data_IF_258320330254
#
_entry.id   IF_258320330254
#
_cell.length_a   1.000
_cell.length_b   1.000
_cell.length_c   1.000
_cell.angle_alpha   90.00
_cell.angle_beta   90.00
_cell.angle_gamma   90.00
#
_symmetry.space_group_name_H-M   'P 1'
#
loop_
_entity.id
_entity.type
_entity.pdbx_description
1 polymer ?
#
# COMPACT_ATOMS: atom_id res chain seq x y z
N UNK A 1 40.36 21.53 30.71
CA UNK A 1 38.97 20.56 30.95
C UNK A 1 38.04 20.94 30.48
N UNK A 2 37.60 21.56 31.10
CA UNK A 2 35.97 22.42 30.87
C UNK A 2 35.64 22.65 29.53
N UNK A 3 36.20 23.60 29.12
CA UNK A 3 36.43 24.68 27.92
C UNK A 3 36.17 23.03 26.74
N UNK A 4 37.13 21.99 26.96
CA UNK A 4 36.86 20.77 25.38
C UNK A 4 35.75 19.99 26.02
N UNK A 5 34.98 19.80 27.32
CA UNK A 5 34.34 18.89 27.42
C UNK A 5 33.31 19.62 26.96
N UNK A 6 32.79 20.70 26.85
CA UNK A 6 31.83 21.76 26.38
C UNK A 6 31.69 21.96 25.44
N UNK A 7 32.83 22.26 24.30
CA UNK A 7 33.42 21.70 22.63
C UNK A 7 33.21 20.81 22.18
N UNK A 8 32.91 19.71 23.15
CA UNK A 8 32.22 18.17 22.39
C UNK A 8 30.69 18.29 22.58
N UNK A 9 30.18 18.48 23.87
CA UNK A 9 28.80 19.10 24.09
C UNK A 9 28.04 19.93 22.71
N UNK A 10 28.96 20.90 23.08
CA UNK A 10 28.26 21.60 21.65
C UNK A 10 28.33 21.14 20.10
N UNK A 11 29.39 19.99 19.81
CA UNK A 11 29.37 19.73 18.57
C UNK A 11 28.69 17.92 18.32
N UNK A 12 28.21 17.55 19.90
CA UNK A 12 27.03 16.67 19.99
C UNK A 12 25.57 17.28 19.62
N UNK A 13 25.44 18.21 20.31
CA UNK A 13 24.25 18.43 19.77
C UNK A 13 23.96 19.51 18.69
N UNK A 14 24.80 19.98 17.85
CA UNK A 14 24.62 20.40 16.79
C UNK A 14 24.20 18.84 15.74
N UNK A 15 25.22 17.76 16.23
CA UNK A 15 24.76 16.41 15.67
C UNK A 15 23.38 15.92 15.41
N UNK A 16 23.00 16.31 17.09
CA UNK A 16 21.59 15.96 17.70
C UNK A 16 20.54 16.33 16.92
N UNK A 17 20.73 17.61 17.28
CA UNK A 17 19.69 19.05 16.42
C UNK A 17 19.35 18.82 14.65
N UNK A 18 20.81 18.12 13.93
CA UNK A 18 20.67 17.83 12.38
C UNK A 18 20.27 16.74 12.29
N UNK A 19 20.45 15.76 12.66
CA UNK A 19 19.99 14.44 12.43
C UNK A 19 17.98 14.61 13.11
N UNK A 20 17.56 14.74 13.93
CA UNK A 20 16.04 15.25 14.34
C UNK A 20 15.37 15.87 13.47
N UNK A 21 16.15 17.21 12.78
CA UNK A 21 15.70 17.98 11.52
C UNK A 21 15.32 17.15 11.02
N UNK A 22 16.19 15.99 10.21
CA UNK A 22 15.73 15.23 9.04
C UNK A 22 14.92 13.61 9.42
N UNK A 23 14.55 13.50 10.52
CA UNK A 23 13.73 12.53 10.64
C UNK A 23 11.97 13.02 10.40
N UNK A 24 11.78 14.06 10.51
CA UNK A 24 10.20 14.66 9.90
C UNK A 24 10.00 14.46 8.55
N UNK A 25 11.35 14.98 7.59
CA UNK A 25 11.50 14.72 6.21
C UNK A 25 11.80 13.46 5.68
N UNK A 26 11.87 12.68 6.35
CA UNK A 26 11.92 11.12 6.10
C UNK A 26 10.40 10.61 6.13
N UNK A 27 9.95 11.01 7.49
CA UNK A 27 8.59 10.44 7.64
C UNK A 27 7.32 10.89 6.61
N UNK A 28 7.58 12.02 6.26
CA UNK A 28 6.82 12.65 5.07
C UNK A 28 7.15 11.47 3.59
N UNK A 29 8.33 11.86 3.52
CA UNK A 29 8.88 10.75 2.35
C UNK A 29 7.95 9.89 1.90
N UNK A 30 8.01 8.76 3.42
CA UNK A 30 7.40 7.33 3.50
C UNK A 30 5.94 7.17 3.56
N UNK A 31 5.27 8.61 3.95
CA UNK A 31 4.03 8.56 3.93
C UNK A 31 3.68 8.78 2.34
N UNK A 32 4.30 9.48 1.44
CA UNK A 32 4.37 9.89 -0.32
C UNK A 32 4.73 8.27 -0.87
N UNK A 33 5.71 7.76 -0.61
CA UNK A 33 5.96 6.43 -1.03
C UNK A 33 5.24 5.18 -0.62
N UNK A 34 4.56 4.95 0.11
CA UNK A 34 3.95 3.76 0.84
C UNK A 34 2.65 3.77 -0.28
N UNK A 35 1.85 5.01 -0.84
CA UNK A 35 0.57 4.52 -1.50
C UNK A 35 1.51 4.30 -2.94
N UNK A 36 2.39 4.92 -3.11
CA UNK A 36 3.01 4.46 -4.75
C UNK A 36 3.32 3.05 -5.20
N UNK A 37 4.00 2.91 -3.99
CA UNK A 37 4.53 1.12 -3.45
C UNK A 37 3.13 0.20 -3.63
N UNK A 38 2.24 0.12 -2.91
CA UNK A 38 0.99 -0.46 -2.78
C UNK A 38 0.36 -0.52 -4.34
N UNK A 39 0.11 0.56 -4.83
CA UNK A 39 -0.02 0.59 -6.23
C UNK A 39 0.97 -0.13 -7.17
N UNK A 40 2.24 -0.09 -7.23
CA UNK A 40 3.09 -0.42 -8.19
C UNK A 40 2.61 -2.12 -7.57
N UNK A 41 3.22 -2.63 -6.39
CA UNK A 41 2.69 -3.58 -6.13
C UNK A 41 1.49 -4.49 -6.65
N UNK A 42 0.57 -3.83 -6.43
CA UNK A 42 -0.70 -4.17 -7.07
C UNK A 42 -0.99 -4.67 -8.79
N UNK A 43 -0.50 -3.26 -9.37
CA UNK A 43 0.37 -3.80 -10.64
C UNK A 43 0.99 -4.87 -11.19
N UNK A 44 1.87 -5.49 -10.21
CA UNK A 44 2.48 -6.28 -10.65
C UNK A 44 2.06 -7.83 -10.28
N UNK A 45 1.10 -7.59 -8.76
CA UNK A 45 0.41 -8.90 -8.77
C UNK A 45 -0.84 -8.60 -9.79
N UNK A 46 -1.43 -7.76 -10.84
CA UNK A 46 -2.53 -8.38 -11.78
C UNK A 46 -1.55 -8.36 -12.76
N UNK A 47 -0.40 -8.14 -12.98
CA UNK A 47 0.21 -8.82 -14.08
C UNK A 47 0.84 -10.29 -14.11
N UNK A 48 1.41 -10.45 -12.69
CA UNK A 48 1.38 -11.60 -12.33
C UNK A 48 0.61 -12.90 -12.60
N UNK A 49 -1.15 -12.46 -12.10
CA UNK A 49 -2.38 -13.10 -12.06
C UNK A 49 -2.85 -13.27 -13.85
N UNK A 50 -2.48 -11.88 -14.97
CA UNK A 50 -2.69 -11.95 -15.90
C UNK A 50 -2.49 -13.85 -16.98
N UNK A 51 -1.10 -13.56 -17.01
CA UNK A 51 -1.08 -14.83 -17.64
C UNK A 51 -1.33 -15.50 -19.16
N UNK A 52 -1.67 -16.96 -19.37
CA UNK A 52 -2.52 -17.19 -20.69
C UNK A 52 -3.77 -17.24 -20.08
N UNK A 53 -4.65 -17.15 -18.87
CA UNK A 53 -5.30 -16.85 -18.70
C UNK A 53 -6.34 -15.57 -17.84
N UNK A 54 -6.91 -14.45 -18.38
CA UNK A 54 -7.34 -13.59 -18.15
C UNK A 54 -8.85 -13.42 -16.74
N UNK A 55 -8.73 -14.86 -16.66
CA UNK A 55 -9.59 -14.93 -15.27
C UNK A 55 -8.96 -14.89 -13.82
N UNK A 56 -7.30 -14.42 -14.03
CA UNK A 56 -6.79 -14.67 -12.48
C UNK A 56 -6.89 -13.05 -11.40
N UNK A 57 -7.33 -13.23 -10.07
CA UNK A 57 -7.86 -12.61 -9.59
C UNK A 57 -6.88 -11.59 -8.45
N UNK A 58 -6.98 -10.94 -7.90
CA UNK A 58 -5.82 -10.31 -6.91
C UNK A 58 -7.05 -9.72 -5.66
N UNK A 59 -6.94 -10.38 -4.65
CA UNK A 59 -7.51 -9.61 -3.68
C UNK A 59 -6.85 -9.06 -2.39
N UNK A 60 -7.06 -7.80 -2.23
CA UNK A 60 -6.44 -7.30 -1.12
C UNK A 60 -7.12 -6.93 0.25
N UNK A 61 -6.51 -7.65 1.19
CA UNK A 61 -7.38 -7.88 2.12
C UNK A 61 -6.32 -6.97 3.89
N UNK A 62 -7.05 -6.45 4.93
CA UNK A 62 -5.98 -6.41 5.61
C UNK A 62 -6.44 -7.11 7.48
N UNK A 63 -5.34 -8.27 7.13
CA UNK A 63 -5.91 -9.13 8.98
C UNK A 63 -4.04 -8.50 9.47
N UNK A 64 -4.38 -8.56 10.98
CA UNK A 64 -3.68 -8.34 11.56
C UNK A 64 -2.76 -7.25 11.34
N UNK A 65 -3.15 -6.39 11.10
CA UNK A 65 -2.94 -4.40 10.64
C UNK A 65 -1.86 -4.84 9.12
N UNK A 66 -1.55 -5.86 8.16
CA UNK A 66 -1.09 -6.33 7.03
C UNK A 66 -1.99 -6.06 6.21
N UNK A 67 -1.22 -5.51 5.43
CA UNK A 67 -1.79 -5.44 3.97
C UNK A 67 -2.05 -6.75 3.14
N UNK A 68 -2.39 -7.40 2.63
CA UNK A 68 -2.32 -8.82 2.45
C UNK A 68 -2.96 -8.64 0.89
N UNK A 69 -1.94 -9.11 -0.26
CA UNK A 69 -2.09 -9.49 -1.55
C UNK A 69 -2.20 -11.19 -1.96
N UNK A 70 -3.53 -11.01 -2.53
CA UNK A 70 -3.68 -12.63 -2.65
C UNK A 70 -3.98 -12.89 -3.75
N UNK A 71 -3.15 -13.34 -4.74
CA UNK A 71 -2.97 -13.44 -6.04
C UNK A 71 -3.27 -15.05 -6.29
N UNK A 72 -4.53 -15.37 -7.19
CA UNK A 72 -5.05 -16.55 -7.88
C UNK A 72 -4.62 -16.28 -9.22
N UNK A 73 -3.93 -17.57 -9.74
CA UNK A 73 -4.08 -17.97 -11.10
C UNK A 73 -4.54 -18.98 -11.50
N UNK A 74 -5.99 -19.19 -12.26
CA UNK A 74 -6.81 -20.42 -12.20
C UNK A 74 -6.45 -21.38 -12.95
N UNK A 75 -6.39 -22.46 -12.72
CA UNK A 75 -5.98 -23.31 -14.13
C UNK A 75 -4.28 -24.30 -13.13
N UNK A 76 -3.48 -23.50 -12.80
CA UNK A 76 -2.42 -24.07 -11.77
C UNK A 76 -2.92 -24.73 -10.63
N UNK A 77 -1.82 -25.85 -10.25
CA UNK A 77 -1.80 -26.24 -9.24
C UNK A 77 -1.14 -26.13 -7.71
N UNK A 78 -0.36 -24.93 -7.82
CA UNK A 78 0.62 -23.60 -6.88
C UNK A 78 -0.04 -22.57 -7.31
N UNK A 79 -1.07 -22.18 -7.89
CA UNK A 79 -1.93 -20.82 -8.41
C UNK A 79 -2.00 -19.87 -7.42
N UNK A 80 -1.61 -20.02 -6.09
CA UNK A 80 -2.28 -18.77 -5.50
C UNK A 80 -1.08 -18.54 -4.70
N UNK A 81 -0.71 -17.21 -4.56
CA UNK A 81 0.57 -16.83 -3.95
C UNK A 81 0.26 -15.35 -3.03
N UNK A 82 0.47 -15.32 -1.91
CA UNK A 82 0.04 -14.11 -0.96
C UNK A 82 1.15 -13.31 -0.58
N UNK A 83 1.27 -12.25 -0.92
CA UNK A 83 2.14 -11.14 -0.43
C UNK A 83 1.55 -10.18 0.48
N UNK A 84 2.46 -10.44 1.67
CA UNK A 84 1.91 -9.43 3.26
C UNK A 84 2.79 -8.28 2.80
N UNK A 85 2.51 -6.99 3.16
CA UNK A 85 3.22 -6.14 3.60
C UNK A 85 2.68 -5.12 4.97
N UNK A 86 3.44 -4.69 5.50
CA UNK A 86 3.63 -3.88 6.78
C UNK A 86 3.19 -2.67 6.62
N UNK A 87 2.26 -1.73 6.61
CA UNK A 87 2.40 -0.07 6.80
C UNK A 87 2.89 0.33 7.58
N UNK A 88 3.35 1.84 7.58
CA UNK A 88 4.04 2.03 8.60
C UNK A 88 3.14 2.50 9.49
N UNK A 89 1.90 3.38 9.46
CA UNK A 89 0.72 3.26 10.12
C UNK A 89 -0.57 2.56 10.07
N UNK A 90 -1.81 2.31 11.02
CA UNK A 90 -2.49 1.44 10.45
C UNK A 90 -3.05 2.04 9.25
N UNK A 91 -3.68 0.91 8.87
CA UNK A 91 -4.70 1.12 7.17
C UNK A 91 -6.01 0.09 7.45
N UNK A 92 -7.21 0.90 7.16
CA UNK A 92 -8.48 0.46 6.89
C UNK A 92 -8.82 -0.47 5.53
N UNK A 93 -9.55 -1.25 4.97
CA UNK A 93 -9.96 -0.81 3.67
C UNK A 93 -11.59 -0.42 4.15
N UNK A 94 -11.94 0.61 3.29
CA UNK A 94 -13.23 1.19 2.68
C UNK A 94 -13.63 0.60 1.63
N UNK A 95 -15.13 -0.63 1.61
CA UNK A 95 -15.44 -0.78 0.84
C UNK A 95 -16.94 -0.91 0.77
N UNK A 96 -18.00 -0.98 -0.36
CA UNK A 96 -19.54 -0.19 0.38
C UNK A 96 -19.99 -1.63 0.59
N UNK A 97 -19.48 -3.09 1.02
CA UNK A 97 -19.98 -4.09 1.31
C UNK A 97 -19.22 -4.24 2.74
N UNK A 98 -18.20 -3.95 3.37
CA UNK A 98 -17.39 -3.96 4.20
C UNK A 98 -16.66 -4.96 4.20
N UNK A 99 -15.74 -5.92 2.55
CA UNK A 99 -15.21 -6.61 2.15
C UNK A 99 -13.75 -6.71 1.87
N UNK A 100 -13.47 -7.47 1.20
CA UNK A 100 -11.82 -6.91 0.75
C UNK A 100 -12.05 -6.44 -0.99
N UNK A 101 -10.81 -5.64 -1.48
CA UNK A 101 -10.97 -5.13 -2.72
C UNK A 101 -10.61 -6.56 -3.54
N UNK A 102 -11.06 -6.64 -4.38
CA UNK A 102 -10.47 -7.97 -5.34
C UNK A 102 -10.77 -7.08 -7.25
N UNK A 103 -9.79 -7.23 -7.58
CA UNK A 103 -9.15 -6.99 -8.74
C UNK A 103 -9.12 -7.85 -9.87
N UNK A 104 -9.23 -7.92 -11.03
CA UNK A 104 -8.57 -8.83 -12.19
C UNK A 104 -7.57 -8.02 -13.36
N UNK A 105 -7.45 -8.72 -13.69
CA UNK A 105 -6.43 -7.58 -15.12
C UNK A 105 -6.96 -7.05 -15.92
N UNK A 106 -8.53 -7.23 -16.28
CA UNK A 106 -9.52 -6.37 -17.16
C UNK A 106 -10.36 -5.66 -16.24
N UNK A 107 -10.65 -6.31 -15.08
CA UNK A 107 -11.62 -5.49 -14.30
C UNK A 107 -11.95 -5.66 -13.22
N UNK A 108 -12.36 -4.61 -12.55
CA UNK A 108 -12.26 -4.27 -10.96
C UNK A 108 -13.95 -5.17 -10.81
N UNK A 109 -13.33 -6.03 -10.07
CA UNK A 109 -14.80 -6.88 -9.60
C UNK A 109 -15.39 -6.60 -8.26
N UNK A 110 -14.41 -5.78 -7.25
CA UNK A 110 -14.83 -5.32 -6.16
C UNK A 110 -14.41 -4.42 -5.69
N UNK A 111 -14.59 -2.71 -5.99
CA UNK A 111 -13.96 -1.96 -5.67
C UNK A 111 -13.57 -1.37 -4.44
N UNK A 112 -12.81 -0.37 -3.97
CA UNK A 112 -12.55 0.21 -2.30
C UNK A 112 -11.31 1.05 -2.47
N UNK A 113 -11.38 1.40 -1.17
CA UNK A 113 -10.15 2.10 -1.24
C UNK A 113 -9.45 1.92 0.01
N UNK A 114 -7.87 1.82 0.16
CA UNK A 114 -6.97 1.47 1.53
C UNK A 114 -6.75 3.21 2.35
N UNK A 115 -7.46 2.97 3.28
CA UNK A 115 -7.20 4.40 4.53
C UNK A 115 -6.35 4.17 5.08
N UNK A 116 -5.63 5.87 4.89
CA UNK A 116 -4.25 5.41 6.32
C UNK A 116 -4.94 6.94 6.53
N UNK A 117 -4.04 7.20 7.93
CA UNK A 117 -4.53 8.87 8.30
C UNK A 117 -3.87 9.82 7.40
N UNK A 118 -2.66 9.77 6.85
CA UNK A 118 -2.06 10.80 5.97
C UNK A 118 -2.40 10.23 4.50
N UNK A 119 -2.92 9.11 3.72
CA UNK A 119 -3.51 8.90 2.58
C UNK A 119 -3.97 7.94 2.58
N UNK A 120 -4.60 8.17 1.02
CA UNK A 120 -5.67 7.20 0.62
C UNK A 120 -5.39 6.71 -0.38
N UNK A 121 -5.41 5.00 -0.85
CA UNK A 121 -5.73 4.84 -2.17
C UNK A 121 -6.82 4.26 -2.31
N UNK A 122 -7.30 4.49 -3.77
CA UNK A 122 -8.41 3.80 -4.15
C UNK A 122 -8.62 3.30 -5.48
N UNK A 123 -9.22 1.98 -5.64
CA UNK A 123 -9.43 1.21 -6.68
C UNK A 123 -10.87 1.46 -6.94
N UNK A 124 -11.30 2.41 -7.79
CA UNK A 124 -12.95 2.74 -8.48
C UNK A 124 -13.04 1.42 -9.56
N UNK A 125 -14.62 1.33 -9.62
CA UNK A 125 -15.10 0.81 -10.47
C UNK A 125 -15.11 1.01 -11.60
N UNK A 126 -14.16 -0.03 -12.56
CA UNK A 126 -14.14 0.53 -13.79
C UNK A 126 -15.87 1.22 -14.59
N UNK A 127 -16.47 2.06 -14.96
CA UNK A 127 -17.79 2.06 -15.66
C UNK A 127 -17.75 1.18 -17.08
N UNK A 128 -18.50 0.49 -16.91
CA UNK A 128 -18.37 -0.18 -18.36
C UNK A 128 -20.06 -0.28 -18.51
N UNK A 129 -20.84 0.27 -18.05
CA UNK A 129 -22.06 0.58 -18.20
C UNK A 129 -22.93 1.79 -17.97
N UNK A 130 -23.08 2.89 -18.75
CA UNK A 130 -23.75 4.25 -17.83
C UNK A 130 -25.35 3.82 -18.28
N UNK A 131 -26.00 3.58 -17.14
CA UNK A 131 -27.77 3.25 -17.52
C UNK A 131 -28.13 4.36 -17.08
N UNK A 132 -28.83 5.14 -18.03
CA UNK A 132 -29.75 6.17 -18.57
C UNK A 132 -31.18 5.34 -18.42
N UNK A 133 -31.53 5.46 -16.95
CA UNK A 133 -32.99 5.69 -16.82
C UNK A 133 -33.80 6.24 -17.19
N UNK A 134 -34.64 6.45 -17.92
CA UNK A 134 -35.66 7.44 -18.81
C UNK A 134 -37.04 7.24 -17.63
#
# INVERSE_FOLDING_TARGET
MLIEVLFKLLVLASFAVGMFSCVPVVDRMLDYVEPLYLKCLTYSALHYVLDDNPSGTVTISVINDEIRLRCIRPGKTSGVTTISVVPKEQVQIVTKDGGAITLSPTTVLQAGSIVSKNWTLSFPPVVLRANIKR
#
